data_IF_057334439740
#
_entry.id   IF_057334439740
#
_cell.length_a   1.000
_cell.length_b   1.000
_cell.length_c   1.000
_cell.angle_alpha   90.00
_cell.angle_beta   90.00
_cell.angle_gamma   90.00
#
_symmetry.space_group_name_H-M   'P 1'
#
loop_
_entity.id
_entity.type
_entity.pdbx_description
1 polymer ?
#
# COMPACT_ATOMS: atom_id res chain seq x y z
N UNK A 1 21.15 17.69 -10.23
CA UNK A 1 20.92 18.65 -10.25
C UNK A 1 20.31 19.11 -9.23
N UNK A 2 19.09 18.80 -10.42
CA UNK A 2 17.64 19.50 -9.49
C UNK A 2 17.86 19.02 -8.35
N UNK A 3 18.11 18.18 -7.48
CA UNK A 3 17.88 17.74 -6.37
C UNK A 3 18.70 18.69 -5.45
N UNK A 4 20.12 18.41 -5.91
CA UNK A 4 20.82 19.39 -4.87
C UNK A 4 20.28 20.76 -5.36
N UNK A 5 20.29 21.59 -6.23
CA UNK A 5 19.23 22.70 -5.89
C UNK A 5 18.50 23.08 -4.77
N UNK A 6 17.44 21.72 -4.72
CA UNK A 6 16.25 21.94 -4.01
C UNK A 6 16.69 21.77 -2.94
N UNK A 7 17.81 20.90 -2.39
CA UNK A 7 18.38 20.97 -1.01
C UNK A 7 19.15 22.02 -0.53
N UNK A 8 19.84 22.13 -1.19
CA UNK A 8 20.48 23.81 -1.15
C UNK A 8 19.85 24.76 -0.70
N UNK A 9 18.98 24.92 -1.71
CA UNK A 9 17.63 26.47 -1.14
C UNK A 9 16.67 25.88 0.13
N UNK A 10 16.57 24.55 0.24
CA UNK A 10 16.13 23.99 1.51
C UNK A 10 16.65 24.42 2.90
N UNK A 11 17.92 24.18 2.63
CA UNK A 11 18.86 24.66 3.79
C UNK A 11 19.89 25.76 3.85
N UNK A 12 19.89 26.31 2.82
CA UNK A 12 20.59 27.77 2.92
C UNK A 12 22.19 27.61 2.30
N UNK A 13 22.01 26.08 1.75
CA UNK A 13 24.03 25.59 1.72
C UNK A 13 24.42 26.37 0.24
N UNK A 14 25.21 27.39 -0.10
CA UNK A 14 25.92 27.89 -0.67
C UNK A 14 24.71 28.42 -1.60
N UNK A 15 23.36 28.78 -1.22
CA UNK A 15 22.89 30.01 -1.80
C UNK A 15 21.65 30.25 -0.60
N UNK A 16 21.44 31.78 -0.95
CA UNK A 16 20.16 31.92 0.05
C UNK A 16 18.96 30.84 0.49
N UNK A 17 18.63 30.60 1.98
CA UNK A 17 17.65 29.65 2.09
C UNK A 17 16.18 30.24 1.36
N UNK A 18 15.71 29.40 0.67
CA UNK A 18 14.20 30.01 -0.39
C UNK A 18 13.33 28.76 -0.44
N UNK A 19 12.69 28.49 0.87
CA UNK A 19 11.45 27.26 0.34
C UNK A 19 10.68 27.13 -0.66
N UNK A 20 10.52 28.83 -1.36
CA UNK A 20 9.58 28.18 -2.84
C UNK A 20 10.64 27.73 -3.99
N UNK A 21 11.67 28.50 -4.07
CA UNK A 21 12.84 27.17 -4.57
C UNK A 21 12.67 26.18 -4.22
N UNK A 22 13.05 25.64 -3.20
CA UNK A 22 13.22 24.08 -2.59
C UNK A 22 11.95 23.22 -2.99
N UNK A 23 11.02 23.78 -2.89
CA UNK A 23 9.54 23.52 -3.11
C UNK A 23 9.61 22.91 -5.12
N UNK A 24 9.74 23.78 -5.52
CA UNK A 24 9.84 23.73 -7.10
C UNK A 24 11.17 23.01 -6.99
N UNK A 25 12.29 23.08 -7.14
CA UNK A 25 13.23 22.13 -7.57
C UNK A 25 13.46 20.35 -6.79
N UNK A 26 12.62 20.42 -5.90
CA UNK A 26 12.39 19.10 -5.05
C UNK A 26 11.59 18.53 -6.00
N UNK A 27 10.04 19.23 -6.73
CA UNK A 27 9.01 18.27 -7.11
C UNK A 27 9.35 17.93 -8.16
N UNK A 28 10.39 18.75 -9.33
CA UNK A 28 11.23 18.25 -10.22
C UNK A 28 11.73 16.81 -10.06
N UNK A 29 12.36 16.86 -9.15
CA UNK A 29 13.04 15.27 -9.41
C UNK A 29 11.99 13.83 -8.40
N UNK A 30 10.73 14.18 -7.95
CA UNK A 30 10.34 13.30 -7.74
C UNK A 30 9.50 12.86 -8.47
N UNK A 31 9.62 11.60 -9.10
CA UNK A 31 8.88 11.52 -10.52
C UNK A 31 7.85 11.02 -10.21
N UNK A 32 6.23 11.41 -11.41
CA UNK A 32 5.06 11.39 -11.27
C UNK A 32 4.75 9.98 -11.44
N UNK A 33 5.36 9.31 -11.40
CA UNK A 33 5.37 7.81 -10.87
C UNK A 33 5.04 7.52 -9.30
N UNK A 34 5.70 7.82 -8.53
CA UNK A 34 6.22 7.78 -7.31
C UNK A 34 4.90 8.25 -6.99
N UNK A 35 4.91 9.73 -6.64
CA UNK A 35 4.23 10.85 -6.27
C UNK A 35 2.42 10.91 -6.38
N UNK A 36 2.03 10.30 -6.23
CA UNK A 36 0.17 10.58 -6.54
C UNK A 36 0.24 12.29 -6.36
N UNK A 37 0.43 13.59 -6.99
CA UNK A 37 0.35 14.59 -6.74
C UNK A 37 1.85 15.76 -7.42
N UNK A 38 1.84 15.63 -8.43
CA UNK A 38 2.53 16.55 -9.25
C UNK A 38 1.66 17.46 -9.63
N UNK A 39 1.23 18.15 -8.50
CA UNK A 39 0.61 19.74 -8.47
C UNK A 39 1.70 21.05 -8.22
N UNK A 40 1.80 21.66 -9.76
CA UNK A 40 2.24 22.93 -9.43
C UNK A 40 1.65 23.90 -8.12
N UNK A 41 2.56 23.26 -7.12
CA UNK A 41 2.40 24.14 -5.96
C UNK A 41 2.13 25.26 -5.84
N UNK A 42 3.46 25.82 -6.94
CA UNK A 42 3.30 27.33 -7.18
C UNK A 42 2.01 28.09 -7.83
N UNK A 43 1.18 27.44 -8.51
CA UNK A 43 0.35 27.77 -8.75
C UNK A 43 -1.32 27.68 -7.84
N UNK A 44 -1.06 26.64 -6.59
CA UNK A 44 -2.00 26.73 -6.23
C UNK A 44 -2.26 27.88 -5.26
N UNK A 45 -0.76 28.21 -5.14
CA UNK A 45 -0.66 28.93 -3.89
C UNK A 45 -0.76 30.61 -4.11
N UNK A 46 -0.17 31.20 -5.32
CA UNK A 46 -0.57 32.41 -6.06
C UNK A 46 -1.61 32.31 -6.61
N UNK A 47 -2.54 31.48 -6.87
CA UNK A 47 -4.09 31.66 -6.87
C UNK A 47 -5.36 31.92 -5.45
N UNK A 48 -4.49 31.49 -4.48
CA UNK A 48 -5.48 31.48 -2.65
C UNK A 48 -4.93 32.47 -2.22
N UNK A 49 -3.98 32.92 -2.39
CA UNK A 49 -2.94 33.99 -1.22
C UNK A 49 -2.73 35.06 -2.25
N UNK A 50 -2.83 35.69 -2.86
CA UNK A 50 -2.25 36.77 -4.16
C UNK A 50 -1.46 37.74 -2.76
N UNK A 51 -1.74 38.47 -1.98
CA UNK A 51 -1.35 39.36 -1.23
C UNK A 51 -0.94 39.23 0.43
N UNK A 52 -0.51 38.16 1.03
CA UNK A 52 -0.19 37.77 2.07
C UNK A 52 1.44 36.96 2.37
N UNK A 53 2.12 37.93 2.41
CA UNK A 53 3.65 37.81 2.59
C UNK A 53 3.92 36.65 3.63
N UNK A 54 3.12 36.74 4.64
CA UNK A 54 3.56 35.98 6.06
C UNK A 54 3.13 34.55 6.09
N UNK A 55 1.75 34.84 5.39
CA UNK A 55 1.00 33.21 5.88
C UNK A 55 1.86 32.37 4.43
N UNK A 56 2.68 33.38 3.02
CA UNK A 56 3.03 32.32 2.43
C UNK A 56 4.62 31.79 2.60
N UNK A 57 4.90 32.84 3.70
CA UNK A 57 6.48 31.69 3.97
C UNK A 57 6.42 30.54 4.72
N UNK A 58 5.46 30.35 5.52
CA UNK A 58 4.96 29.50 6.61
C UNK A 58 4.39 28.47 5.39
N UNK A 59 3.90 28.44 4.78
CA UNK A 59 3.02 27.83 4.12
C UNK A 59 4.21 27.08 3.13
N UNK A 60 5.10 27.66 2.40
CA UNK A 60 6.37 27.06 1.65
C UNK A 60 7.09 26.37 2.48
N UNK A 61 7.51 27.10 3.51
CA UNK A 61 8.28 25.80 4.96
C UNK A 61 7.66 24.80 4.66
N UNK A 62 6.73 24.58 5.48
CA UNK A 62 5.63 23.48 5.76
C UNK A 62 5.68 22.18 4.65
N UNK A 63 5.41 23.28 3.41
CA UNK A 63 5.15 22.17 2.27
C UNK A 63 6.55 21.96 2.22
N UNK A 64 7.96 22.13 1.81
CA UNK A 64 9.17 21.94 1.20
C UNK A 64 9.43 20.79 2.69
N UNK A 65 9.42 21.01 3.21
CA UNK A 65 9.63 20.29 4.66
C UNK A 65 8.58 18.78 4.40
N UNK A 66 7.40 18.61 3.96
CA UNK A 66 6.93 17.47 3.45
C UNK A 66 7.76 16.65 2.11
N UNK A 67 7.91 17.49 1.19
CA UNK A 67 8.41 17.58 -0.18
C UNK A 67 9.88 16.74 0.50
N UNK A 68 10.57 17.15 0.85
CA UNK A 68 12.00 16.85 1.70
C UNK A 68 11.71 15.22 2.39
N UNK A 69 10.69 15.27 2.97
CA UNK A 69 10.63 13.93 3.85
C UNK A 69 10.18 12.70 3.07
N UNK A 70 9.64 13.40 1.54
CA UNK A 70 8.82 12.59 0.75
C UNK A 70 9.77 11.75 -0.26
N UNK A 71 11.30 12.32 -0.58
CA UNK A 71 12.27 13.04 -1.14
C UNK A 71 12.82 11.53 -0.52
N UNK A 72 13.32 11.62 0.94
CA UNK A 72 14.23 10.92 1.70
C UNK A 72 13.65 9.53 1.73
N UNK A 73 12.22 9.52 1.75
CA UNK A 73 11.65 8.05 1.94
C UNK A 73 11.57 7.61 0.68
N UNK A 74 11.82 8.13 -0.31
CA UNK A 74 11.98 7.64 -1.88
C UNK A 74 13.08 7.33 -1.92
N UNK A 75 14.33 8.04 -1.29
CA UNK A 75 15.57 7.61 -0.99
C UNK A 75 16.32 6.02 -0.42
N UNK A 76 15.25 6.14 0.66
CA UNK A 76 14.60 4.66 1.53
C UNK A 76 14.43 3.66 0.95
N UNK A 77 13.42 3.79 -0.05
CA UNK A 77 12.58 2.66 -0.54
C UNK A 77 13.78 2.32 -1.75
N UNK A 78 14.56 3.49 -2.63
CA UNK A 78 15.85 2.69 -3.37
C UNK A 78 16.66 1.90 -3.11
N UNK A 79 17.01 2.30 -1.65
CA UNK A 79 18.12 1.51 -1.27
C UNK A 79 17.43 -0.06 -0.67
N UNK A 80 16.35 0.49 0.18
CA UNK A 80 16.25 -1.33 0.67
C UNK A 80 15.68 -2.26 -0.49
N UNK A 81 15.30 -1.81 -2.06
CA UNK A 81 14.55 -2.63 -2.89
C UNK A 81 15.92 -2.75 -4.00
N UNK A 82 16.79 -2.17 -3.71
CA UNK A 82 17.77 -1.93 -5.08
C UNK A 82 17.48 -1.52 -6.66
N UNK A 83 16.63 -0.70 -6.02
CA UNK A 83 15.84 -0.12 -7.40
C UNK A 83 16.79 1.37 -7.57
N UNK A 84 17.68 1.47 -8.63
CA UNK A 84 18.52 2.22 -9.34
C UNK A 84 19.75 2.69 -8.18
N UNK A 85 19.47 1.82 -7.19
CA UNK A 85 21.17 1.84 -6.41
C UNK A 85 21.14 0.77 -5.99
N UNK A 86 22.46 0.27 -5.58
CA UNK A 86 22.59 -0.94 -4.87
C UNK A 86 22.50 -1.07 -3.68
N UNK A 87 21.43 -2.56 -4.00
CA UNK A 87 20.80 -2.61 -1.80
C UNK A 87 21.45 -2.18 -1.13
N UNK A 88 20.92 -1.83 -0.42
CA UNK A 88 21.36 -1.22 1.13
C UNK A 88 20.41 -0.97 2.44
N UNK A 89 20.20 -1.70 3.48
CA UNK A 89 19.20 -1.68 4.53
C UNK A 89 19.59 -0.38 5.43
N UNK A 90 20.64 -0.36 5.90
CA UNK A 90 21.60 0.49 6.73
C UNK A 90 21.24 1.91 5.93
N UNK A 91 22.05 2.18 4.52
CA UNK A 91 21.58 3.75 3.87
C UNK A 91 19.80 3.57 4.19
N UNK A 92 19.51 2.54 3.78
CA UNK A 92 17.38 2.50 3.85
C UNK A 92 17.09 3.31 5.17
N UNK A 93 17.69 2.36 6.23
CA UNK A 93 17.32 3.33 7.55
C UNK A 93 17.22 4.75 8.17
N UNK A 94 18.86 4.52 7.60
CA UNK A 94 19.44 6.55 7.79
C UNK A 94 17.84 7.24 6.89
N UNK A 95 17.85 7.02 5.37
CA UNK A 95 17.24 7.80 4.72
C UNK A 95 15.58 7.96 5.41
N UNK A 96 14.91 6.53 6.08
CA UNK A 96 13.46 6.28 6.81
C UNK A 96 13.88 7.16 7.50
N UNK A 97 14.99 7.13 8.33
CA UNK A 97 14.74 8.16 10.09
C UNK A 97 15.33 9.69 9.84
N UNK A 98 15.75 9.97 8.59
CA UNK A 98 15.31 11.24 8.34
C UNK A 98 13.75 11.84 7.61
N UNK A 99 13.46 10.57 6.58
CA UNK A 99 11.69 11.19 6.88
C UNK A 99 10.96 10.92 7.79
N UNK A 100 10.90 10.00 8.67
CA UNK A 100 9.99 9.59 10.05
C UNK A 100 10.56 10.80 10.95
N UNK A 101 11.67 11.75 11.22
CA UNK A 101 12.00 12.91 12.02
C UNK A 101 10.92 13.90 11.45
N UNK A 102 10.54 14.21 10.27
CA UNK A 102 9.87 14.81 9.96
C UNK A 102 8.54 14.65 10.07
N UNK A 103 7.87 13.63 10.32
CA UNK A 103 6.14 13.27 11.07
C UNK A 103 6.33 12.02 9.79
N UNK A 104 6.77 12.15 8.86
CA UNK A 104 5.99 11.26 7.71
C UNK A 104 5.95 9.15 7.94
N UNK A 105 4.26 9.19 8.10
CA UNK A 105 3.58 8.44 8.55
C UNK A 105 4.15 7.21 7.72
N UNK A 106 4.34 6.93 6.52
CA UNK A 106 4.78 5.93 5.70
C UNK A 106 6.88 5.73 5.87
N UNK A 107 7.42 6.53 6.18
CA UNK A 107 8.93 6.33 6.52
C UNK A 107 8.79 5.77 8.17
N UNK A 108 7.68 5.86 8.94
CA UNK A 108 7.68 5.23 10.45
C UNK A 108 7.12 3.84 10.22
N UNK A 109 5.99 3.47 9.22
CA UNK A 109 5.83 2.25 8.67
C UNK A 109 6.82 1.14 8.11
N UNK A 110 7.61 2.47 7.82
CA UNK A 110 8.50 1.57 7.00
C UNK A 110 10.39 1.04 7.53
N UNK A 111 10.45 2.01 8.96
CA UNK A 111 11.29 1.89 9.65
C UNK A 111 10.40 0.47 10.95
N UNK A 112 9.24 0.55 11.19
CA UNK A 112 8.41 -0.43 11.94
C UNK A 112 8.51 -1.80 10.88
N UNK A 113 8.26 -2.41 9.77
CA UNK A 113 8.99 -3.09 8.69
C UNK A 113 10.31 -3.44 8.99
N UNK A 114 11.31 -2.68 8.76
CA UNK A 114 12.59 -3.54 9.15
C UNK A 114 13.17 -3.51 10.55
N UNK A 115 12.45 -3.39 11.50
CA UNK A 115 12.67 -3.80 12.96
C UNK A 115 12.06 -5.17 13.06
N UNK A 116 10.77 -5.29 12.10
CA UNK A 116 9.98 -6.58 12.39
C UNK A 116 10.53 -7.89 11.69
N UNK A 117 11.10 -7.53 10.39
CA UNK A 117 12.12 -8.26 9.74
C UNK A 117 13.23 -8.41 9.96
N UNK A 118 14.49 -7.65 10.91
CA UNK A 118 15.74 -7.72 10.88
C UNK A 118 16.34 -7.01 10.10
N UNK A 119 16.12 -6.32 8.65
CA UNK A 119 16.43 -5.85 7.98
C UNK A 119 17.56 -4.38 8.15
N UNK A 120 18.63 -4.39 8.02
CA UNK A 120 19.67 -3.62 8.49
C UNK A 120 19.67 -3.00 10.01
N UNK A 121 18.89 -3.85 10.79
CA UNK A 121 19.25 -3.42 12.15
C UNK A 121 18.25 -5.35 12.76
N UNK A 122 19.09 -5.30 13.97
CA UNK A 122 18.66 -6.52 14.89
C UNK A 122 16.86 -6.67 14.91
N UNK A 123 15.77 -7.84 15.02
CA UNK A 123 14.94 -7.78 14.97
C UNK A 123 14.29 -7.77 16.24
N UNK A 124 13.50 -7.03 16.18
CA UNK A 124 12.79 -6.31 17.75
C UNK A 124 11.43 -5.87 17.10
N UNK A 125 10.64 -6.76 17.83
CA UNK A 125 8.95 -6.14 17.71
C UNK A 125 8.53 -5.24 18.36
N UNK A 126 9.16 -5.13 19.56
CA UNK A 126 8.83 -3.40 20.73
C UNK A 126 9.28 -2.52 19.72
N UNK A 127 10.28 -2.75 19.29
CA UNK A 127 11.06 -1.16 18.28
C UNK A 127 9.36 -1.09 17.14
N UNK A 128 9.51 -2.30 16.45
CA UNK A 128 8.25 -2.10 15.51
C UNK A 128 6.87 -1.68 15.61
N UNK A 129 6.76 -2.25 16.58
CA UNK A 129 5.14 -2.06 17.91
C UNK A 129 5.37 0.00 17.98
N UNK A 130 6.53 0.32 18.22
CA UNK A 130 6.58 1.80 18.77
C UNK A 130 5.85 2.61 17.28
N UNK A 131 7.01 2.11 16.00
CA UNK A 131 6.84 2.66 15.37
C UNK A 131 5.71 2.74 14.42
N UNK A 132 4.87 1.45 14.22
CA UNK A 132 3.91 1.33 14.13
C UNK A 132 2.30 2.22 14.60
N UNK A 133 2.95 2.31 15.95
CA UNK A 133 1.94 2.82 16.39
C UNK A 133 1.94 4.58 16.12
N UNK A 134 3.00 4.87 15.80
CA UNK A 134 3.38 6.48 15.81
C UNK A 134 2.65 6.45 14.20
N UNK A 135 2.82 5.78 13.29
CA UNK A 135 2.41 5.82 12.11
C UNK A 135 0.62 5.41 12.04
N UNK A 136 0.39 4.82 12.52
CA UNK A 136 -1.20 4.84 13.17
C UNK A 136 -2.23 5.50 13.77
N UNK A 137 -1.08 6.10 14.49
CA UNK A 137 -2.03 7.36 15.06
C UNK A 137 -2.10 8.67 14.11
N UNK A 138 -1.41 8.62 13.03
CA UNK A 138 -1.73 9.77 11.77
C UNK A 138 -2.71 9.06 11.08
N UNK A 139 -3.50 7.86 11.23
CA UNK A 139 -4.18 7.04 10.38
C UNK A 139 -3.80 6.39 9.20
N UNK A 140 -2.63 6.17 8.63
CA UNK A 140 -1.71 4.89 8.23
C UNK A 140 -2.65 3.61 8.04
N UNK A 141 -3.27 3.31 7.07
CA UNK A 141 -3.74 1.75 6.77
C UNK A 141 -2.76 0.62 6.90
N UNK A 142 -1.60 1.05 6.28
CA UNK A 142 -0.69 0.18 6.42
C UNK A 142 0.09 -0.29 7.76
N UNK A 143 -0.03 1.14 8.31
CA UNK A 143 0.69 0.90 10.02
C UNK A 143 -0.33 0.16 10.96
N UNK A 144 -1.76 -0.02 10.74
CA UNK A 144 -3.06 -0.09 11.09
C UNK A 144 -2.97 -1.52 11.09
N UNK A 145 -2.69 -1.90 9.50
CA UNK A 145 -2.96 -3.32 9.12
C UNK A 145 -1.69 -4.34 10.56
N UNK A 146 -0.57 -3.64 9.81
CA UNK A 146 0.49 -4.31 11.09
C UNK A 146 0.67 -4.10 12.23
N UNK A 147 -0.11 -3.87 13.37
CA UNK A 147 -1.16 -3.62 14.47
C UNK A 147 -1.55 -4.84 14.63
N UNK A 148 -2.36 -4.98 13.51
CA UNK A 148 -3.47 -5.82 13.90
C UNK A 148 -3.09 -7.33 13.49
N UNK A 149 -1.83 -7.10 12.50
CA UNK A 149 -0.91 -8.77 12.48
C UNK A 149 -0.25 -8.93 13.40
N UNK A 150 0.48 -7.70 14.10
CA UNK A 150 1.26 -8.23 15.32
C UNK A 150 0.47 -8.69 16.36
N UNK A 151 -0.56 -8.24 16.92
CA UNK A 151 -1.88 -8.56 17.49
C UNK A 151 -2.33 -9.85 17.55
N UNK A 152 -2.62 -10.26 16.13
CA UNK A 152 -2.86 -11.69 15.79
C UNK A 152 -2.10 -12.53 15.91
N UNK A 153 -0.59 -12.60 16.31
CA UNK A 153 0.29 -13.37 16.15
C UNK A 153 1.32 -13.01 17.31
N UNK A 154 0.99 -12.18 18.16
CA UNK A 154 1.56 -11.89 19.39
C UNK A 154 3.16 -11.56 19.87
N UNK A 155 3.05 -10.46 18.48
CA UNK A 155 4.37 -10.02 18.08
C UNK A 155 4.75 -8.96 19.27
N UNK A 156 5.55 -8.59 20.06
CA UNK A 156 5.86 -8.04 20.96
C UNK A 156 4.90 -7.71 21.68
N UNK A 157 3.56 -8.09 21.80
CA UNK A 157 2.46 -7.71 22.52
C UNK A 157 1.75 -9.28 22.69
N UNK A 158 0.75 -9.24 23.94
CA UNK A 158 -0.08 -10.39 24.11
C UNK A 158 -0.69 -10.52 22.86
N UNK A 159 -1.20 -11.77 22.51
CA UNK A 159 -1.78 -12.23 21.68
C UNK A 159 -2.86 -12.19 21.76
N UNK A 160 -4.17 -11.24 20.29
CA UNK A 160 -5.36 -10.72 20.57
C UNK A 160 -5.75 -11.28 19.52
N UNK A 161 -6.57 -11.66 18.74
CA UNK A 161 -7.33 -11.80 17.51
C UNK A 161 -8.61 -10.95 17.70
N UNK A 162 -9.56 -10.12 18.90
CA UNK A 162 -10.10 -8.98 18.81
C UNK A 162 -9.41 -7.87 18.76
N UNK A 163 -8.49 -8.18 19.24
CA UNK A 163 -7.40 -6.49 18.93
C UNK A 163 -7.20 -6.27 17.50
N UNK A 164 -6.42 -7.60 16.90
CA UNK A 164 -6.29 -7.57 15.56
C UNK A 164 -7.60 -7.35 14.46
N UNK A 165 -8.69 -7.79 14.74
CA UNK A 165 -9.96 -7.63 14.10
C UNK A 165 -10.12 -5.55 14.30
N UNK A 166 -10.22 -5.08 15.45
CA UNK A 166 -10.37 -4.08 15.67
C UNK A 166 -9.33 -3.11 14.45
N UNK A 167 -8.24 -3.53 14.71
CA UNK A 167 -7.30 -2.60 14.04
C UNK A 167 -7.55 -3.17 12.29
N UNK A 168 -7.96 -4.04 11.95
CA UNK A 168 -8.34 -4.64 10.31
C UNK A 168 -9.60 -3.75 9.82
N UNK A 169 -10.14 -3.80 10.78
CA UNK A 169 -11.84 -2.50 10.58
C UNK A 169 -11.53 -1.48 10.50
N UNK A 170 -10.20 -1.02 10.98
CA UNK A 170 -10.17 0.65 11.01
C UNK A 170 -9.39 1.11 9.67
N UNK A 171 -8.88 -0.16 9.29
CA UNK A 171 -7.45 0.15 7.73
C UNK A 171 -8.60 -0.84 6.73
N UNK A 172 -9.16 -1.12 6.84
CA UNK A 172 -10.53 -1.66 5.56
C UNK A 172 -11.66 -0.49 5.85
N UNK A 173 -11.73 0.64 6.36
CA UNK A 173 -13.04 1.27 6.45
C UNK A 173 -12.23 2.43 5.53
N UNK A 174 -10.95 2.38 5.00
CA UNK A 174 -9.80 3.21 4.35
C UNK A 174 -9.75 2.79 3.12
N UNK A 175 -10.67 1.95 2.87
CA UNK A 175 -10.51 0.85 1.56
C UNK A 175 -9.20 0.29 1.40
N UNK A 176 -8.70 -0.10 2.39
CA UNK A 176 -7.14 -0.67 2.41
C UNK A 176 -6.99 -2.35 2.10
N UNK A 177 -7.21 -2.68 0.73
CA UNK A 177 -7.18 -4.16 0.43
C UNK A 177 -6.48 -5.48 1.30
N UNK A 178 -5.16 -4.83 1.89
CA UNK A 178 -4.60 -5.46 2.64
C UNK A 178 -5.50 -6.15 3.88
N UNK A 179 -5.96 -5.00 4.47
CA UNK A 179 -6.89 -5.05 5.51
C UNK A 179 -8.10 -5.94 5.79
N UNK A 180 -8.36 -5.37 4.54
CA UNK A 180 -10.01 -5.94 4.01
C UNK A 180 -9.79 -7.93 3.78
N UNK A 181 -8.22 -7.90 3.44
CA UNK A 181 -8.45 -9.68 2.39
C UNK A 181 -8.05 -10.14 4.08
N UNK A 182 -7.67 -9.31 5.17
CA UNK A 182 -6.96 -10.15 6.74
C UNK A 182 -8.66 -9.97 7.55
N UNK A 183 -9.82 -9.10 7.17
CA UNK A 183 -10.85 -9.40 7.80
C UNK A 183 -11.74 -10.95 6.89
N UNK A 184 -11.03 -11.10 5.78
CA UNK A 184 -12.16 -11.92 5.21
C UNK A 184 -11.26 -13.31 5.41
N UNK A 185 -10.00 -13.25 6.03
CA UNK A 185 -8.92 -14.67 6.01
C UNK A 185 -10.38 -14.91 8.17
N UNK A 186 -10.41 -13.58 9.27
CA UNK A 186 -10.49 -13.87 10.07
C UNK A 186 -11.97 -14.69 9.85
N UNK A 187 -12.99 -14.02 9.45
CA UNK A 187 -13.98 -14.74 8.98
C UNK A 187 -14.27 -15.85 8.80
N UNK A 188 -13.02 -16.36 7.33
CA UNK A 188 -13.08 -17.93 7.07
C UNK A 188 -12.45 -18.70 7.72
N UNK A 189 -12.09 -18.22 8.82
CA UNK A 189 -11.47 -19.14 9.78
C UNK A 189 -11.98 -18.97 11.60
N UNK A 190 -12.86 -18.39 11.41
CA UNK A 190 -13.48 -17.82 13.47
C UNK A 190 -12.41 -17.48 13.96
N UNK A 191 -11.48 -16.26 13.62
CA UNK A 191 -10.35 -16.07 14.27
C UNK A 191 -10.84 -14.99 14.93
N UNK A 192 -11.40 -14.93 16.18
CA UNK A 192 -11.77 -13.26 16.66
C UNK A 192 -13.05 -12.81 16.59
N UNK A 193 -13.77 -13.52 15.52
CA UNK A 193 -15.08 -13.44 15.21
C UNK A 193 -15.69 -14.81 14.62
N UNK A 194 -16.81 -14.97 14.85
CA UNK A 194 -17.39 -15.84 14.41
C UNK A 194 -17.24 -16.60 12.95
N UNK A 195 -17.05 -18.04 12.60
CA UNK A 195 -16.90 -18.32 11.35
C UNK A 195 -18.07 -18.15 10.56
N UNK A 196 -17.91 -17.32 9.30
CA UNK A 196 -18.97 -16.91 8.57
C UNK A 196 -18.35 -16.51 7.25
N UNK A 197 -18.60 -17.93 6.33
CA UNK A 197 -17.90 -17.93 4.72
C UNK A 197 -18.75 -16.45 3.59
N UNK A 198 -19.88 -16.26 3.97
CA UNK A 198 -20.21 -15.29 3.19
C UNK A 198 -19.56 -13.67 3.42
N UNK A 199 -19.20 -13.19 5.14
CA UNK A 199 -18.85 -12.48 4.96
C UNK A 199 -17.36 -12.51 4.41
N UNK A 200 -17.04 -13.44 4.91
CA UNK A 200 -15.08 -14.01 4.30
C UNK A 200 -15.55 -13.45 3.00
N UNK A 201 -16.38 -14.18 1.85
CA UNK A 201 -16.70 -13.93 0.75
C UNK A 201 -16.67 -12.15 0.53
N UNK A 202 -17.54 -11.50 0.87
CA UNK A 202 -17.31 -10.11 0.84
C UNK A 202 -16.41 -9.29 1.42
N UNK A 203 -15.57 -10.05 2.13
CA UNK A 203 -14.80 -9.29 2.15
C UNK A 203 -13.09 -9.67 1.12
N UNK A 204 -13.54 -10.99 1.14
CA UNK A 204 -12.19 -11.38 -0.39
C UNK A 204 -12.64 -10.38 -1.54
N UNK A 205 -14.13 -10.34 -1.81
CA UNK A 205 -14.27 -9.69 -3.12
C UNK A 205 -13.87 -8.27 -2.91
N UNK A 206 -14.09 -7.11 -1.94
CA UNK A 206 -13.52 -5.99 -2.17
C UNK A 206 -12.17 -5.99 -2.36
N UNK A 207 -11.20 -6.90 -1.98
CA UNK A 207 -9.88 -6.67 -1.43
C UNK A 207 -9.49 -7.34 -3.04
N UNK A 208 -10.04 -8.30 -3.66
CA UNK A 208 -9.43 -9.18 -5.06
C UNK A 208 -9.91 -7.59 -6.27
N UNK A 209 -11.12 -6.97 -5.94
CA UNK A 209 -11.47 -5.91 -7.13
C UNK A 209 -10.63 -4.80 -7.11
N UNK A 210 -9.77 -4.61 -6.03
CA UNK A 210 -8.39 -3.58 -5.94
C UNK A 210 -7.41 -4.18 -6.05
N UNK A 211 -7.59 -5.79 -7.28
CA UNK A 211 -6.16 -5.97 -7.56
C UNK A 211 -5.56 -6.73 -6.24
N UNK A 212 -5.60 -6.96 -5.62
CA UNK A 212 -5.30 -7.68 -4.76
C UNK A 212 -4.86 -9.71 -4.65
N UNK A 213 -4.24 -10.01 -4.72
CA UNK A 213 -3.80 -11.43 -5.84
C UNK A 213 -3.94 -12.61 -4.78
N UNK A 214 -3.86 -12.25 -3.06
CA UNK A 214 -4.02 -12.76 -2.23
C UNK A 214 -5.69 -13.65 -2.19
N UNK A 215 -6.24 -12.33 -2.08
CA UNK A 215 -7.80 -12.33 -2.40
C UNK A 215 -8.73 -12.98 -3.26
N UNK A 216 -7.77 -12.51 -4.56
CA UNK A 216 -8.38 -13.66 -5.52
C UNK A 216 -7.84 -14.65 -5.69
N UNK A 217 -6.69 -15.11 -5.21
CA UNK A 217 -6.68 -16.73 -4.95
C UNK A 217 -7.41 -17.29 -4.15
N UNK A 218 -7.89 -16.90 -2.94
CA UNK A 218 -8.67 -17.26 -1.86
C UNK A 218 -10.08 -17.20 -2.50
N UNK A 219 -10.70 -16.42 -3.35
CA UNK A 219 -11.72 -16.66 -3.62
C UNK A 219 -11.64 -17.85 -5.15
N UNK A 220 -10.98 -17.75 -5.52
CA UNK A 220 -10.38 -19.06 -6.33
C UNK A 220 -10.85 -20.42 -5.96
N UNK A 221 -10.29 -20.23 -4.71
CA UNK A 221 -9.99 -21.81 -3.97
C UNK A 221 -11.82 -21.68 -3.29
N UNK A 222 -12.18 -20.97 -2.91
CA UNK A 222 -13.67 -20.83 -1.90
C UNK A 222 -14.45 -21.54 -3.19
N UNK A 223 -14.46 -20.94 -4.56
CA UNK A 223 -15.64 -21.33 -5.56
C UNK A 223 -15.53 -22.54 -6.37
N UNK A 224 -13.91 -23.12 -6.08
CA UNK A 224 -13.62 -24.52 -6.55
C UNK A 224 -13.80 -25.47 -5.80
N UNK A 225 -13.91 -25.34 -4.79
CA UNK A 225 -14.17 -26.49 -4.15
C UNK A 225 -15.12 -26.46 -3.28
N UNK A 226 -16.12 -24.69 -2.92
CA UNK A 226 -17.26 -24.70 -2.36
C UNK A 226 -16.86 -24.33 -0.80
N UNK A 227 -17.67 -23.76 -0.23
CA UNK A 227 -17.41 -23.99 1.51
C UNK A 227 -18.89 -23.76 1.70
N UNK A 228 -19.20 -23.68 3.22
CA UNK A 228 -20.39 -23.44 4.09
C UNK A 228 -20.84 -22.12 3.30
N UNK A 229 -22.41 -22.17 2.86
CA UNK A 229 -23.07 -21.50 2.49
C UNK A 229 -22.64 -20.48 0.67
N UNK A 230 -21.58 -21.45 1.08
CA UNK A 230 -20.86 -20.47 -0.85
C UNK A 230 -20.75 -22.21 -1.61
N UNK A 231 -21.98 -22.31 -2.95
CA UNK A 231 -21.77 -23.19 -3.92
C UNK A 231 -20.60 -23.33 -4.62
N UNK A 232 -20.21 -24.52 -4.88
CA UNK A 232 -18.92 -24.83 -6.58
C UNK A 232 -19.59 -24.06 -7.43
N UNK A 233 -18.51 -23.21 -8.05
CA UNK A 233 -18.55 -22.76 -9.25
C UNK A 233 -17.02 -22.65 -10.14
N UNK A 234 -16.88 -23.48 -11.28
CA UNK A 234 -16.24 -23.51 -11.49
C UNK A 234 -16.06 -22.32 -12.74
N UNK A 235 -16.87 -21.56 -12.58
CA UNK A 235 -16.83 -20.45 -14.01
C UNK A 235 -16.24 -19.37 -12.95
N UNK A 236 -17.18 -19.19 -11.86
CA UNK A 236 -15.99 -17.79 -11.05
C UNK A 236 -14.74 -18.64 -9.98
N UNK A 237 -14.21 -19.50 -10.18
CA UNK A 237 -13.20 -20.23 -9.69
C UNK A 237 -11.90 -19.81 -11.10
N UNK A 238 -12.12 -20.26 -11.64
CA UNK A 238 -11.53 -20.02 -13.64
C UNK A 238 -11.73 -18.75 -13.87
N UNK A 239 -12.34 -17.46 -13.00
CA UNK A 239 -12.46 -16.43 -12.92
C UNK A 239 -10.93 -15.87 -12.46
N UNK A 240 -11.19 -16.11 -10.85
CA UNK A 240 -10.59 -15.52 -9.48
C UNK A 240 -8.79 -15.94 -10.36
N UNK A 241 -8.89 -17.34 -10.29
CA UNK A 241 -7.79 -17.66 -10.63
C UNK A 241 -6.70 -17.42 -11.85
N UNK A 242 -7.65 -16.79 -13.31
CA UNK A 242 -6.90 -16.02 -14.62
C UNK A 242 -6.69 -14.79 -13.83
N UNK A 243 -7.71 -14.15 -13.11
CA UNK A 243 -7.47 -12.35 -12.29
C UNK A 243 -5.87 -12.86 -11.75
N UNK A 244 -5.59 -13.42 -10.68
CA UNK A 244 -4.84 -13.76 -10.03
C UNK A 244 -3.58 -13.86 -10.69
N UNK A 245 -3.45 -14.63 -11.83
CA UNK A 245 -2.39 -15.18 -12.64
C UNK A 245 -1.68 -14.47 -13.23
N UNK A 246 -2.22 -13.23 -13.99
CA UNK A 246 -1.56 -12.29 -14.84
C UNK A 246 -1.42 -11.48 -14.11
N UNK A 247 -0.95 -11.15 -12.27
CA UNK A 247 -0.59 -10.43 -11.51
C UNK A 247 0.73 -11.15 -11.02
N UNK A 248 0.61 -12.59 -10.84
CA UNK A 248 2.27 -13.34 -10.55
C UNK A 248 2.91 -13.68 -11.18
N UNK A 249 2.39 -13.95 -13.11
CA UNK A 249 3.26 -14.10 -14.19
C UNK A 249 4.41 -13.05 -14.26
N UNK A 250 3.86 -11.70 -13.69
CA UNK A 250 5.33 -10.59 -13.30
C UNK A 250 5.92 -10.76 -12.06
N UNK A 251 5.36 -11.33 -11.21
CA UNK A 251 6.49 -11.98 -10.30
C UNK A 251 7.39 -13.31 -10.65
N UNK A 252 8.78 -13.14 -10.06
CA UNK A 252 9.19 -14.30 -10.52
C UNK A 252 8.83 -16.32 -9.42
N UNK A 253 7.52 -15.85 -8.66
CA UNK A 253 7.31 -16.86 -8.20
C UNK A 253 6.99 -18.01 -9.04
N UNK A 254 7.09 -19.15 -8.31
CA UNK A 254 6.94 -20.36 -8.96
C UNK A 254 5.01 -21.05 -9.21
N UNK A 255 4.87 -20.23 -10.07
CA UNK A 255 3.16 -20.32 -10.34
C UNK A 255 2.50 -21.03 -11.30
N UNK A 256 3.03 -22.66 -11.29
CA UNK A 256 2.87 -23.37 -11.82
C UNK A 256 1.65 -24.01 -11.24
N UNK A 257 1.28 -24.33 -10.14
CA UNK A 257 0.19 -25.08 -9.67
C UNK A 257 -1.22 -24.18 -9.77
N UNK A 258 -0.84 -22.96 -9.65
CA UNK A 258 -2.10 -21.33 -10.16
C UNK A 258 -2.38 -21.89 -11.42
N UNK A 259 -1.43 -21.85 -12.19
CA UNK A 259 -1.51 -22.02 -13.92
C UNK A 259 -2.67 -23.35 -14.43
N UNK A 260 -1.97 -25.12 -13.75
CA UNK A 260 -2.12 -26.21 -13.68
C UNK A 260 -4.00 -25.70 -12.97
N UNK A 261 -4.21 -25.29 -11.94
CA UNK A 261 -5.22 -25.36 -11.66
C UNK A 261 -6.57 -24.48 -12.67
N UNK A 262 -6.14 -23.37 -12.92
CA UNK A 262 -7.11 -22.20 -13.68
C UNK A 262 -7.24 -23.28 -15.19
N UNK A 263 -6.05 -24.13 -16.11
CA UNK A 263 -6.27 -24.68 -17.16
C UNK A 263 -7.09 -25.90 -16.81
N UNK A 264 -6.98 -26.46 -15.86
CA UNK A 264 -7.80 -27.63 -15.30
C UNK A 264 -9.57 -26.98 -15.12
N UNK A 265 -9.59 -25.88 -14.48
CA UNK A 265 -11.01 -25.80 -14.75
C UNK A 265 -11.58 -24.97 -16.08
N UNK A 266 -10.41 -24.25 -16.94
CA UNK A 266 -10.82 -23.94 -18.10
C UNK A 266 -11.12 -25.40 -18.93
N UNK A 267 -11.21 -26.27 -18.88
CA UNK A 267 -11.55 -27.16 -19.90
C UNK A 267 -12.62 -28.10 -19.26
N UNK A 268 -13.46 -27.41 -17.73
CA UNK A 268 -14.91 -27.81 -17.34
C UNK A 268 -15.48 -26.75 -17.92
N UNK A 269 -15.12 -26.03 -18.46
CA UNK A 269 -16.31 -24.82 -18.86
C UNK A 269 -16.89 -25.27 -20.73
N UNK A 270 -17.83 -25.04 -20.68
CA UNK A 270 -18.12 -24.85 -22.45
C UNK A 270 -17.89 -23.62 -22.94
N UNK A 271 -17.94 -23.71 -24.33
CA UNK A 271 -18.03 -22.22 -24.71
C UNK A 271 -18.28 -21.53 -24.57
N UNK A 272 -19.53 -21.33 -24.43
CA UNK A 272 -20.18 -20.06 -23.93
C UNK A 272 -20.10 -19.65 -22.66
N UNK A 273 -19.77 -20.51 -21.63
CA UNK A 273 -19.33 -19.91 -20.69
C UNK A 273 -18.11 -19.55 -20.33
N UNK A 274 -17.02 -19.98 -21.40
CA UNK A 274 -15.89 -19.62 -21.73
C UNK A 274 -16.00 -17.56 -22.00
N UNK A 275 -16.73 -17.92 -22.58
CA UNK A 275 -17.14 -16.22 -23.27
C UNK A 275 -17.60 -15.81 -22.49
N UNK A 276 -18.83 -15.92 -21.80
CA UNK A 276 -18.95 -15.16 -20.38
C UNK A 276 -17.74 -14.56 -19.58
N UNK A 277 -16.68 -15.45 -19.62
CA UNK A 277 -16.11 -15.30 -18.41
C UNK A 277 -14.78 -14.23 -18.92
N UNK A 278 -14.60 -14.35 -20.25
CA UNK A 278 -13.79 -13.33 -21.21
C UNK A 278 -14.59 -11.90 -20.66
N UNK A 279 -15.77 -11.67 -20.85
CA UNK A 279 -16.37 -10.33 -20.52
C UNK A 279 -16.42 -10.09 -19.35
N UNK A 280 -16.19 -11.16 -18.11
CA UNK A 280 -16.45 -10.70 -16.90
C UNK A 280 -14.63 -10.28 -16.06
N UNK A 281 -13.81 -10.64 -17.22
CA UNK A 281 -12.49 -10.38 -16.61
C UNK A 281 -11.98 -8.94 -17.49
N UNK A 282 -12.52 -8.29 -18.83
CA UNK A 282 -12.72 -7.09 -18.77
C UNK A 282 -13.49 -6.30 -18.05
N UNK A 283 -14.61 -6.39 -17.25
CA UNK A 283 -15.74 -5.64 -16.63
C UNK A 283 -14.59 -6.25 -15.10
N UNK A 284 -13.76 -6.70 -14.48
CA UNK A 284 -13.36 -6.67 -13.33
C UNK A 284 -11.30 -5.90 -13.50
N UNK A 285 -11.16 -6.32 -14.60
CA UNK A 285 -9.75 -5.15 -14.98
C UNK A 285 -9.85 -4.33 -15.40
N UNK A 286 -11.46 -3.39 -16.01
CA UNK A 286 -11.76 -2.08 -15.69
C UNK A 286 -12.07 -1.54 -14.27
N UNK A 287 -12.50 -2.40 -13.42
CA UNK A 287 -12.84 -1.97 -12.22
C UNK A 287 -11.69 -2.05 -11.17
N UNK A 288 -10.68 -2.75 -12.10
CA UNK A 288 -9.11 -2.44 -10.85
C UNK A 288 -9.07 -1.63 -11.24
N UNK A 289 -8.52 -0.81 -12.29
CA UNK A 289 -7.92 0.05 -13.22
C UNK A 289 -8.60 1.63 -12.76
N UNK A 290 -9.54 1.71 -12.51
CA UNK A 290 -10.62 2.15 -12.23
C UNK A 290 -10.65 3.24 -10.78
N UNK A 291 -10.44 1.44 -9.56
CA UNK A 291 -9.87 2.10 -8.07
C UNK A 291 -8.65 2.41 -7.99
N UNK A 292 -7.23 1.92 -9.30
CA UNK A 292 -6.01 2.78 -8.50
C UNK A 292 -6.26 3.82 -9.37
N UNK A 293 -6.52 4.27 -10.70
CA UNK A 293 -7.11 5.77 -10.64
C UNK A 293 -7.40 6.52 -10.29
N UNK A 294 -8.79 6.38 -9.68
CA UNK A 294 -9.27 6.75 -8.44
C UNK A 294 -8.24 7.08 -7.23
N UNK A 295 -7.97 6.28 -6.82
CA UNK A 295 -7.08 6.20 -5.74
C UNK A 295 -5.72 7.09 -5.93
N UNK A 296 -5.18 7.38 -7.02
CA UNK A 296 -3.97 8.27 -7.73
C UNK A 296 -4.50 9.51 -7.39
N UNK A 297 -5.92 10.16 -7.85
CA UNK A 297 -6.58 11.20 -7.60
C UNK A 297 -6.67 11.47 -6.31
N UNK A 298 -7.10 10.96 -5.60
CA UNK A 298 -6.94 11.03 -4.48
C UNK A 298 -6.41 11.53 -3.59
N UNK A 299 -5.24 10.82 -3.69
CA UNK A 299 -3.77 11.04 -3.12
C UNK A 299 -3.11 12.36 -4.00
N UNK A 300 -3.87 12.76 -4.86
CA UNK A 300 -3.33 13.93 -5.54
C UNK A 300 -3.97 15.48 -4.94
N UNK A 301 -5.07 15.27 -3.97
CA UNK A 301 -6.07 16.12 -3.34
C UNK A 301 -5.32 16.61 -2.31
N UNK A 302 -4.20 15.32 -1.45
CA UNK A 302 -3.50 15.75 -0.40
C UNK A 302 -2.29 15.57 -0.43
#
# INVERSE_FOLDING_TARGET
AQLYLGVAYFYGEGVPQDYRQAVYWLNEVIPSSYTPGHIPLNALYDKAHPADQVHSQTWYRKTAQRVMAKVQYNFGVWYYNGYHLLKDHNLALEWYRRAAAQGLAEAQDAIGVMFMQGEGVSQDYQQALAWYRKAARQGLPAAQTHLGIMSAFGRGVAQSDRQAIAWYRKAAKQDFAKAQYQLGVAYSTGRGVPENSRNALKWYLKAAEQGFTPAQLALGEIYAHGRQGVPKDNKQAYIWYYMASIYTEKSKDDCSALIAERNRLKGTLTPDQLSETYAAFDLIRRKINQSKEAKKIARKKY
#
